data_IF_903240113154
#
_entry.id   IF_903240113154
#
_cell.length_a   1.000
_cell.length_b   1.000
_cell.length_c   1.000
_cell.angle_alpha   90.00
_cell.angle_beta   90.00
_cell.angle_gamma   90.00
#
_symmetry.space_group_name_H-M   'P 1'
#
loop_
_entity.id
_entity.type
_entity.pdbx_description
1 polymer ?
#
# COMPACT_ATOMS: atom_id res chain seq x y z
N UNK A 1 1.87 17.70 8.62
CA UNK A 1 2.66 17.07 9.76
C UNK A 1 2.97 15.57 8.53
N UNK A 2 4.45 15.67 8.15
CA UNK A 2 5.63 14.78 7.55
C UNK A 2 5.17 13.58 8.01
N UNK A 3 5.09 12.38 7.03
CA UNK A 3 4.84 10.96 7.70
C UNK A 3 5.76 10.45 8.52
N UNK A 4 7.26 10.67 8.79
CA UNK A 4 8.10 10.49 9.48
C UNK A 4 7.62 11.21 10.88
N UNK A 5 7.33 12.63 11.40
CA UNK A 5 6.65 12.56 12.24
C UNK A 5 5.95 12.25 12.83
N UNK A 6 5.00 11.19 12.26
CA UNK A 6 3.68 10.86 12.65
C UNK A 6 4.46 9.32 13.53
N UNK A 7 5.61 8.74 12.71
CA UNK A 7 6.47 7.48 13.46
C UNK A 7 7.08 8.03 14.37
N UNK A 8 7.41 9.27 14.41
CA UNK A 8 8.33 10.03 16.28
C UNK A 8 9.60 10.43 15.61
N UNK A 9 9.41 10.23 14.25
CA UNK A 9 11.23 10.86 13.95
C UNK A 9 10.81 12.02 13.32
N UNK A 10 11.99 12.76 14.06
CA UNK A 10 12.08 14.44 14.12
C UNK A 10 12.96 14.53 12.95
N UNK A 11 12.93 15.41 11.63
CA UNK A 11 13.61 15.55 10.49
C UNK A 11 13.93 16.95 10.91
N UNK A 12 15.08 17.26 11.37
CA UNK A 12 15.74 18.79 11.89
C UNK A 12 15.58 19.61 10.25
N UNK A 13 15.68 18.78 9.04
CA UNK A 13 16.23 19.31 8.07
C UNK A 13 15.11 18.81 6.97
N UNK A 14 15.06 19.77 6.10
CA UNK A 14 13.96 18.68 4.71
C UNK A 14 14.86 17.58 3.96
N UNK A 15 14.26 16.74 3.80
CA UNK A 15 14.89 15.62 2.83
C UNK A 15 15.52 15.69 1.60
N UNK A 16 16.48 15.51 1.34
CA UNK A 16 17.17 15.28 -0.39
C UNK A 16 17.08 14.30 -0.50
N UNK A 17 16.59 14.31 -2.02
CA UNK A 17 16.28 13.70 -2.88
C UNK A 17 18.32 12.66 -3.32
N UNK A 18 18.03 11.99 -3.35
CA UNK A 18 19.21 10.94 -3.23
C UNK A 18 19.45 10.36 -4.52
N UNK A 19 18.67 9.66 -4.85
CA UNK A 19 18.71 8.95 -6.78
C UNK A 19 17.15 8.98 -6.76
N UNK A 20 16.72 8.90 -8.16
CA UNK A 20 15.34 8.66 -8.59
C UNK A 20 15.52 7.86 -9.87
N UNK A 21 14.57 6.93 -9.68
CA UNK A 21 14.40 5.86 -10.79
C UNK A 21 13.19 5.58 -11.55
N UNK A 22 13.17 5.27 -12.87
CA UNK A 22 12.01 4.77 -13.98
C UNK A 22 11.48 3.56 -13.99
N UNK A 23 10.38 3.38 -13.61
CA UNK A 23 10.06 1.43 -13.70
C UNK A 23 9.06 1.91 -14.73
N UNK A 24 8.91 0.95 -15.92
CA UNK A 24 8.13 0.28 -16.95
C UNK A 24 7.82 -0.64 -17.36
N UNK A 25 6.88 -1.55 -17.25
CA UNK A 25 6.80 -2.99 -17.24
C UNK A 25 7.76 -3.47 -16.45
N UNK A 26 8.84 -4.30 -17.12
CA UNK A 26 9.82 -4.80 -16.27
C UNK A 26 11.06 -4.39 -16.07
N UNK A 27 11.22 -2.78 -16.88
CA UNK A 27 12.14 -2.37 -17.02
C UNK A 27 12.59 -1.53 -15.32
N UNK A 28 13.64 -1.41 -15.03
CA UNK A 28 13.73 -0.23 -14.34
C UNK A 28 15.07 0.64 -14.59
N UNK A 29 15.01 1.41 -14.27
CA UNK A 29 16.67 2.59 -14.68
C UNK A 29 16.99 3.83 -13.86
N UNK A 30 17.73 4.75 -13.98
CA UNK A 30 17.65 5.80 -13.77
C UNK A 30 16.95 6.48 -14.44
N UNK A 31 16.52 7.85 -13.63
CA UNK A 31 15.94 8.86 -14.03
C UNK A 31 16.73 9.59 -14.75
N UNK A 32 16.68 9.93 -16.20
CA UNK A 32 17.67 10.89 -16.74
C UNK A 32 16.56 11.99 -17.32
N UNK A 33 16.65 13.06 -16.41
CA UNK A 33 16.24 14.42 -16.94
C UNK A 33 15.97 14.90 -18.30
N UNK A 34 14.50 14.85 -19.65
CA UNK A 34 14.89 15.17 -20.49
C UNK A 34 15.12 16.84 -20.66
N UNK A 35 15.96 17.03 -21.75
CA UNK A 35 16.44 18.02 -22.48
C UNK A 35 15.69 19.15 -23.30
N UNK A 36 15.56 20.02 -23.24
CA UNK A 36 14.85 20.81 -23.75
C UNK A 36 13.11 20.64 -23.96
N UNK A 37 12.76 20.14 -25.41
CA UNK A 37 11.12 20.41 -25.46
C UNK A 37 11.04 18.67 -25.62
N UNK A 38 11.84 17.57 -25.00
CA UNK A 38 11.66 16.00 -25.74
C UNK A 38 10.33 15.62 -24.55
N UNK A 39 9.69 15.07 -24.78
CA UNK A 39 8.81 14.35 -23.76
C UNK A 39 9.38 13.35 -23.18
N UNK A 40 9.47 13.75 -21.56
CA UNK A 40 9.48 12.27 -20.47
C UNK A 40 9.31 11.09 -21.00
N UNK A 41 10.18 10.18 -20.72
CA UNK A 41 9.70 9.03 -20.89
C UNK A 41 8.54 8.70 -19.91
N UNK A 42 7.50 7.82 -20.84
CA UNK A 42 6.43 7.06 -19.97
C UNK A 42 7.21 6.43 -18.76
N UNK A 43 6.43 6.70 -18.17
CA UNK A 43 6.67 5.53 -16.73
C UNK A 43 5.64 5.26 -16.32
N UNK A 44 4.99 4.02 -15.69
CA UNK A 44 4.47 3.22 -14.64
C UNK A 44 4.20 3.53 -12.96
N UNK A 45 5.75 4.04 -12.50
CA UNK A 45 6.25 4.07 -11.23
C UNK A 45 6.99 5.10 -11.38
N UNK A 46 7.80 6.01 -10.61
CA UNK A 46 8.88 6.32 -10.19
C UNK A 46 9.42 5.40 -8.53
N UNK A 47 10.70 5.26 -8.43
CA UNK A 47 11.03 5.13 -7.23
C UNK A 47 12.18 6.27 -6.73
N UNK A 48 11.49 6.96 -6.19
CA UNK A 48 12.38 8.16 -4.95
C UNK A 48 13.03 8.10 -3.89
N UNK A 49 14.56 7.53 -3.94
CA UNK A 49 15.08 7.08 -2.80
C UNK A 49 16.03 8.72 -1.98
N UNK A 50 15.79 8.94 -0.90
CA UNK A 50 16.72 9.90 -0.32
C UNK A 50 17.99 9.58 0.32
N UNK A 51 18.97 10.90 0.71
CA UNK A 51 20.05 10.56 0.68
C UNK A 51 20.25 10.65 2.22
N UNK A 52 21.36 9.87 2.56
CA UNK A 52 21.81 9.09 4.04
C UNK A 52 20.60 8.37 4.36
N UNK A 53 20.14 7.28 3.70
CA UNK A 53 19.25 6.33 4.11
C UNK A 53 17.89 6.43 4.62
N UNK A 54 17.75 7.84 4.34
CA UNK A 54 16.62 8.65 5.12
C UNK A 54 15.13 8.27 4.33
N UNK A 55 14.85 6.94 3.77
CA UNK A 55 13.75 6.06 3.02
C UNK A 55 13.75 5.99 1.97
N UNK A 56 12.74 5.47 0.98
CA UNK A 56 12.45 5.74 0.04
C UNK A 56 10.91 6.51 -0.44
N UNK A 57 10.25 6.24 -1.45
CA UNK A 57 8.81 6.30 -2.37
C UNK A 57 8.64 5.58 -3.40
N UNK A 58 7.81 5.24 -3.44
CA UNK A 58 7.38 4.92 -4.47
C UNK A 58 5.95 5.35 -4.96
N UNK A 59 6.07 5.97 -6.13
CA UNK A 59 5.30 7.07 -6.85
C UNK A 59 4.76 6.54 -7.67
N UNK A 60 3.27 6.60 -7.88
CA UNK A 60 3.04 6.39 -9.04
C UNK A 60 3.00 7.35 -10.42
N UNK A 61 3.29 7.23 -11.75
CA UNK A 61 3.70 8.18 -12.75
C UNK A 61 2.46 8.40 -13.63
N UNK A 62 0.82 8.09 -12.77
CA UNK A 62 -0.21 8.19 -13.62
C UNK A 62 -1.23 8.94 -12.63
N UNK A 63 -1.70 9.95 -12.87
CA UNK A 63 -2.44 10.85 -12.35
C UNK A 63 -4.01 10.12 -11.77
N UNK A 64 -4.20 9.02 -12.48
CA UNK A 64 -5.41 8.41 -12.32
C UNK A 64 -5.17 7.59 -10.99
N UNK A 65 -4.32 7.14 -10.15
CA UNK A 65 -4.45 6.67 -9.08
C UNK A 65 -3.39 7.34 -8.47
N UNK A 66 -3.72 7.32 -7.21
CA UNK A 66 -2.89 7.75 -6.07
C UNK A 66 -1.47 8.22 -6.06
N UNK A 67 -0.84 9.42 -5.61
CA UNK A 67 0.40 9.78 -5.64
C UNK A 67 1.52 8.55 -5.12
N UNK A 68 1.29 8.48 -3.97
CA UNK A 68 2.10 7.48 -3.25
C UNK A 68 1.50 6.35 -3.26
N UNK A 69 2.22 5.22 -3.71
CA UNK A 69 2.44 3.86 -3.62
C UNK A 69 2.25 3.12 -2.07
N UNK A 70 3.68 3.57 -2.37
CA UNK A 70 4.32 2.83 -0.63
C UNK A 70 5.88 4.00 -0.39
N UNK A 71 5.92 3.77 0.68
CA UNK A 71 6.80 4.74 1.32
C UNK A 71 7.46 3.74 2.48
N UNK A 72 8.69 4.24 2.71
CA UNK A 72 9.49 3.52 3.93
C UNK A 72 10.48 4.59 4.35
N UNK A 73 10.42 4.98 5.93
CA UNK A 73 10.95 6.08 6.43
C UNK A 73 12.30 5.88 6.52
N UNK A 74 12.78 4.93 6.22
CA UNK A 74 14.64 4.45 6.50
C UNK A 74 14.73 3.82 5.72
N UNK A 75 15.99 3.59 5.46
CA UNK A 75 16.78 2.67 4.69
C UNK A 75 16.80 3.06 2.55
N UNK A 76 17.01 2.39 1.70
CA UNK A 76 17.39 2.49 0.46
C UNK A 76 16.04 1.56 -0.11
N UNK A 77 15.71 1.69 -1.39
CA UNK A 77 15.23 0.85 -2.39
C UNK A 77 16.28 0.46 -3.45
N UNK A 78 17.50 -0.71 -3.31
CA UNK A 78 18.19 -0.96 -4.15
C UNK A 78 17.36 -1.37 -5.26
N UNK A 79 18.98 -1.64 -6.22
CA UNK A 79 18.62 -1.86 -8.04
C UNK A 79 17.64 -3.23 -7.91
N UNK A 80 17.80 -4.00 -7.18
CA UNK A 80 17.57 -5.88 -6.63
C UNK A 80 16.21 -5.71 -5.92
N UNK A 81 15.36 -6.19 -6.20
CA UNK A 81 14.29 -6.98 -5.14
C UNK A 81 14.43 -7.91 -4.96
N UNK A 82 14.76 -8.82 -3.96
CA UNK A 82 15.37 -9.70 -3.35
C UNK A 82 14.52 -10.54 -2.61
N UNK A 83 13.52 -9.83 -1.51
CA UNK A 83 12.52 -10.00 -1.07
C UNK A 83 11.33 -10.13 -1.69
N UNK A 84 10.89 -11.82 -1.63
CA UNK A 84 9.91 -12.12 -2.63
C UNK A 84 8.21 -11.18 -2.17
N UNK A 85 8.36 -10.84 -0.41
CA UNK A 85 7.06 -9.82 -0.11
C UNK A 85 6.96 -8.81 -1.10
N UNK A 86 8.44 -8.05 -1.21
CA UNK A 86 8.75 -6.76 -1.96
C UNK A 86 7.83 -6.99 -3.20
N UNK A 87 8.85 -8.21 -4.04
CA UNK A 87 8.62 -8.47 -5.46
C UNK A 87 7.24 -8.56 -5.60
N UNK A 88 5.92 -9.15 -4.74
CA UNK A 88 4.51 -9.49 -4.69
C UNK A 88 4.42 -7.85 -4.46
N UNK A 89 4.57 -7.58 -3.84
CA UNK A 89 3.98 -6.12 -3.70
C UNK A 89 3.77 -4.82 -4.61
N UNK A 90 5.00 -4.86 -5.43
CA UNK A 90 5.64 -4.58 -6.81
C UNK A 90 4.63 -5.06 -7.72
N UNK A 91 4.20 -6.19 -8.08
CA UNK A 91 3.78 -6.68 -8.73
C UNK A 91 2.16 -6.39 -8.81
N UNK A 92 1.80 -6.18 -7.53
CA UNK A 92 0.32 -5.64 -7.22
C UNK A 92 0.36 -4.26 -7.33
N UNK A 93 1.26 -3.63 -7.33
CA UNK A 93 1.10 -2.15 -7.53
C UNK A 93 1.12 -1.75 -9.30
N UNK A 94 1.87 -2.40 -10.38
CA UNK A 94 1.57 -2.67 -11.02
C UNK A 94 0.87 -2.94 -12.05
N UNK A 95 0.38 -4.20 -11.53
CA UNK A 95 -1.46 -4.58 -12.02
C UNK A 95 -2.57 -3.76 -11.88
N UNK A 96 -2.28 -2.98 -10.10
CA UNK A 96 -3.69 -2.19 -9.86
C UNK A 96 -3.12 -0.59 -10.68
N UNK A 97 -1.95 -0.42 -11.33
CA UNK A 97 -2.18 1.00 -11.70
C UNK A 97 -2.63 0.62 -13.23
N UNK A 98 -2.39 -0.84 -13.75
CA UNK A 98 -2.54 -0.97 -15.37
C UNK A 98 -4.63 -1.24 -14.83
N UNK A 99 -4.79 -2.04 -14.28
CA UNK A 99 -6.18 -2.02 -13.72
C UNK A 99 -7.11 -0.29 -13.61
N UNK A 100 -6.37 0.44 -13.24
CA UNK A 100 -7.28 1.67 -12.97
C UNK A 100 -6.82 2.68 -14.15
N UNK A 101 -5.85 2.38 -15.06
CA UNK A 101 -5.87 3.06 -16.30
C UNK A 101 -6.87 2.25 -17.51
N UNK A 102 -6.80 0.92 -17.43
CA UNK A 102 -7.92 0.71 -18.56
C UNK A 102 -9.45 0.75 -17.97
N UNK A 103 -9.69 1.01 -17.00
CA UNK A 103 -11.16 0.84 -16.22
C UNK A 103 -11.51 2.43 -16.46
N UNK A 104 -10.66 3.59 -16.29
CA UNK A 104 -10.71 5.15 -16.68
C UNK A 104 -10.59 5.04 -18.25
N UNK A 105 -9.61 4.46 -19.07
CA UNK A 105 -10.15 4.40 -20.17
C UNK A 105 -11.35 4.25 -20.74
N UNK A 106 -11.89 2.91 -20.44
CA UNK A 106 -13.04 2.03 -21.04
C UNK A 106 -14.67 3.09 -20.42
N UNK A 107 -14.61 3.79 -18.89
CA UNK A 107 -15.32 4.75 -18.45
C UNK A 107 -15.35 6.20 -18.63
N UNK A 108 -14.11 6.93 -19.33
CA UNK A 108 -13.82 8.42 -19.68
C UNK A 108 -15.46 9.57 -19.76
N UNK A 109 -15.66 8.94 -21.15
CA UNK A 109 -16.87 9.55 -21.67
C UNK A 109 -18.06 9.79 -20.53
N UNK A 110 -18.41 8.53 -19.87
CA UNK A 110 -19.38 8.62 -18.97
C UNK A 110 -18.88 9.27 -17.71
N UNK A 111 -17.58 9.41 -17.48
CA UNK A 111 -17.07 10.41 -16.39
C UNK A 111 -17.07 11.47 -16.41
N UNK A 112 -16.44 11.78 -17.64
CA UNK A 112 -16.95 13.46 -18.09
C UNK A 112 -18.22 13.84 -18.08
N UNK A 113 -19.41 12.68 -18.68
CA UNK A 113 -20.57 13.58 -18.37
C UNK A 113 -21.23 13.97 -17.25
N UNK A 114 -20.70 12.92 -16.47
CA UNK A 114 -20.84 12.73 -14.47
C UNK A 114 -20.36 14.33 -14.34
N UNK A 115 -18.93 14.35 -14.32
CA UNK A 115 -18.61 15.68 -13.91
C UNK A 115 -19.26 16.55 -14.74
N UNK A 116 -19.52 17.03 -15.99
CA UNK A 116 -20.43 17.87 -16.38
C UNK A 116 -21.77 18.22 -15.88
N UNK A 117 -22.33 17.16 -15.46
CA UNK A 117 -23.76 16.79 -15.17
C UNK A 117 -23.56 17.70 -13.54
N UNK A 118 -22.65 17.17 -12.68
CA UNK A 118 -22.15 17.92 -11.41
C UNK A 118 -21.81 19.41 -11.27
N UNK A 119 -20.99 19.75 -12.51
CA UNK A 119 -20.88 20.99 -12.47
C UNK A 119 -21.86 21.64 -12.78
N UNK A 120 -22.69 21.28 -13.38
CA UNK A 120 -23.85 22.37 -13.95
C UNK A 120 -24.86 22.40 -12.65
N UNK A 121 -25.12 21.38 -11.52
CA UNK A 121 -25.76 21.78 -10.19
C UNK A 121 -25.24 22.51 -9.39
N UNK A 122 -24.11 22.83 -9.96
CA UNK A 122 -23.26 23.81 -8.79
C UNK A 122 -23.65 25.02 -9.38
N UNK A 123 -23.70 25.57 -10.94
CA UNK A 123 -23.83 26.56 -11.18
C UNK A 123 -25.23 27.50 -10.75
N UNK A 124 -24.65 28.79 -10.98
CA UNK A 124 -26.10 29.76 -10.63
C UNK A 124 -27.38 29.46 -11.25
N UNK A 125 -28.27 29.87 -10.60
CA UNK A 125 -29.70 29.37 -11.24
C UNK A 125 -30.54 29.63 -12.78
N UNK A 126 -29.65 31.41 -12.98
CA UNK A 126 -29.43 32.16 -14.34
C UNK A 126 -28.86 31.02 -15.37
N UNK A 127 -27.52 30.75 -14.77
CA UNK A 127 -27.13 30.16 -16.05
C UNK A 127 -27.27 28.91 -16.13
N UNK A 128 -27.81 28.21 -15.51
CA UNK A 128 -28.63 26.58 -15.03
C UNK A 128 -30.01 27.04 -16.58
N UNK A 129 -30.81 28.03 -16.14
CA UNK A 129 -31.72 28.05 -17.19
C UNK A 129 -31.27 28.42 -18.94
N UNK A 130 -30.27 29.33 -18.87
CA UNK A 130 -29.40 29.31 -20.04
C UNK A 130 -29.04 28.11 -21.08
N UNK A 131 -28.25 27.22 -20.11
CA UNK A 131 -27.80 26.06 -20.31
C UNK A 131 -28.89 25.27 -20.59
N UNK A 132 -30.09 25.01 -20.23
CA UNK A 132 -31.23 24.34 -20.58
C UNK A 132 -31.94 25.05 -22.19
N UNK A 133 -32.18 26.17 -22.08
CA UNK A 133 -32.64 26.71 -23.26
C UNK A 133 -31.69 26.55 -24.43
N UNK A 134 -30.36 26.42 -24.08
CA UNK A 134 -29.52 26.24 -25.36
C UNK A 134 -29.54 24.74 -26.07
N UNK A 135 -30.53 24.03 -24.86
CA UNK A 135 -30.26 22.66 -25.42
C UNK A 135 -29.43 21.50 -24.93
N UNK A 136 -28.20 22.06 -24.20
CA UNK A 136 -27.18 21.20 -23.44
C UNK A 136 -27.65 20.47 -22.51
N UNK A 137 -28.53 20.54 -21.87
CA UNK A 137 -28.94 19.74 -20.23
C UNK A 137 -30.85 19.94 -20.33
N UNK A 138 -31.15 19.35 -19.88
CA UNK A 138 -32.50 18.91 -19.56
C UNK A 138 -32.71 19.55 -18.07
N UNK A 139 -34.25 19.61 -17.97
CA UNK A 139 -35.01 20.03 -16.70
C UNK A 139 -34.26 19.50 -15.84
N UNK A 140 -33.86 18.05 -15.54
CA UNK A 140 -33.28 17.38 -14.51
C UNK A 140 -32.27 17.63 -14.33
N UNK A 141 -31.31 18.20 -15.45
CA UNK A 141 -29.94 18.68 -15.07
C UNK A 141 -28.87 17.57 -15.85
N UNK A 142 -29.87 16.40 -16.75
CA UNK A 142 -28.41 15.65 -17.17
C UNK A 142 -28.24 16.08 -18.82
N UNK A 143 -26.94 15.52 -19.08
CA UNK A 143 -26.53 15.75 -20.83
C UNK A 143 -26.88 15.94 -21.91
N UNK A 144 -27.14 16.63 -22.76
CA UNK A 144 -28.01 16.18 -24.04
C UNK A 144 -26.66 16.15 -24.72
N UNK A 145 -26.31 15.01 -25.26
CA UNK A 145 -25.41 15.17 -26.30
C UNK A 145 -25.68 15.83 -27.55
N UNK A 146 -26.77 15.36 -28.41
CA UNK A 146 -27.47 15.48 -29.46
C UNK A 146 -27.19 16.42 -30.30
N UNK A 147 -27.24 17.73 -29.16
CA UNK A 147 -26.78 19.29 -29.30
C UNK A 147 -26.18 20.05 -29.33
N UNK A 148 -25.13 19.07 -28.95
CA UNK A 148 -23.25 19.50 -28.89
C UNK A 148 -22.75 19.25 -30.42
N UNK A 149 -22.76 19.77 -31.49
CA UNK A 149 -21.69 19.99 -32.31
C UNK A 149 -20.58 20.90 -32.25
N UNK A 150 -19.11 20.19 -31.79
CA UNK A 150 -18.17 20.67 -31.91
C UNK A 150 -18.11 22.00 -33.08
N UNK A 151 -17.29 22.89 -32.61
CA UNK A 151 -17.03 23.84 -33.27
C UNK A 151 -15.92 23.79 -34.47
N UNK A 152 -16.17 23.51 -35.53
CA UNK A 152 -14.69 23.10 -36.66
C UNK A 152 -14.37 24.11 -36.36
N UNK A 153 -12.87 24.11 -36.20
CA UNK A 153 -12.28 25.48 -36.04
C UNK A 153 -11.46 25.98 -34.99
N UNK A 154 -12.58 26.03 -33.61
CA UNK A 154 -12.11 26.95 -32.69
C UNK A 154 -11.40 25.93 -31.45
N UNK A 155 -11.82 24.49 -31.87
CA UNK A 155 -11.16 23.57 -30.65
C UNK A 155 -11.94 23.60 -29.10
N UNK A 156 -13.32 24.27 -29.40
CA UNK A 156 -14.14 24.54 -28.35
C UNK A 156 -14.60 22.93 -28.01
N UNK A 157 -14.45 22.44 -26.41
CA UNK A 157 -15.04 21.32 -25.59
C UNK A 157 -16.18 21.89 -24.89
N UNK A 158 -16.90 20.89 -24.83
CA UNK A 158 -18.22 21.08 -24.05
C UNK A 158 -18.32 21.84 -22.82
N UNK A 159 -17.15 21.61 -21.90
CA UNK A 159 -16.83 22.28 -20.57
C UNK A 159 -16.58 23.89 -20.75
N UNK A 160 -16.03 24.39 -22.29
CA UNK A 160 -16.20 25.80 -22.08
C UNK A 160 -17.43 26.16 -22.22
N UNK A 161 -18.81 25.81 -22.21
CA UNK A 161 -20.28 26.01 -21.91
C UNK A 161 -20.37 26.79 -20.67
N UNK A 162 -19.22 25.94 -19.69
CA UNK A 162 -19.82 26.34 -18.45
C UNK A 162 -19.63 28.26 -17.84
N UNK A 163 -18.61 28.69 -18.65
CA UNK A 163 -18.51 30.05 -18.51
C UNK A 163 -19.77 30.74 -19.78
N UNK A 164 -19.86 32.22 -19.21
CA UNK A 164 -21.05 32.67 -19.85
C UNK A 164 -20.86 32.69 -21.66
N UNK A 165 -19.50 32.82 -21.83
CA UNK A 165 -18.84 33.27 -23.17
C UNK A 165 -18.31 31.68 -23.00
N UNK A 166 -18.45 31.17 -24.41
CA UNK A 166 -17.18 29.66 -24.20
C UNK A 166 -15.67 30.12 -24.68
N UNK A 167 -15.68 30.76 -25.34
CA UNK A 167 -14.33 31.77 -26.10
C UNK A 167 -13.53 32.32 -24.47
N UNK A 168 -14.10 32.57 -23.45
CA UNK A 168 -13.49 33.01 -22.36
C UNK A 168 -12.93 32.07 -21.14
N UNK A 169 -13.58 30.97 -21.48
CA UNK A 169 -12.69 29.56 -20.69
C UNK A 169 -11.19 29.77 -20.83
N UNK A 170 -10.54 30.20 -19.72
CA UNK A 170 -9.14 29.92 -19.83
C UNK A 170 -8.38 28.79 -19.43
N UNK A 171 -8.22 28.43 -17.84
CA UNK A 171 -8.47 27.04 -17.35
C UNK A 171 -8.71 26.37 -16.27
N UNK A 172 -7.76 25.56 -15.92
CA UNK A 172 -8.33 24.59 -14.70
C UNK A 172 -7.61 25.05 -14.11
N UNK A 173 -7.47 25.12 -12.63
CA UNK A 173 -6.58 25.26 -12.23
C UNK A 173 -6.73 24.65 -10.25
N UNK A 174 -5.75 23.93 -10.00
CA UNK A 174 -5.58 22.58 -8.84
C UNK A 174 -5.21 23.22 -7.96
N UNK A 175 -5.78 23.58 -6.66
CA UNK A 175 -5.27 24.43 -5.86
C UNK A 175 -5.45 22.90 -4.51
N UNK A 176 -4.41 22.84 -3.76
CA UNK A 176 -4.36 21.74 -3.18
C UNK A 176 -3.73 21.94 -1.55
N UNK A 177 -5.09 21.65 -0.65
CA UNK A 177 -4.69 21.86 0.60
C UNK A 177 -3.88 21.19 1.31
N UNK A 178 -3.67 21.21 2.61
CA UNK A 178 -2.27 20.74 3.24
C UNK A 178 -3.22 19.04 3.54
N UNK A 179 -1.95 18.28 3.86
CA UNK A 179 -2.31 16.99 4.31
C UNK A 179 -2.99 16.98 5.53
N UNK A 180 -3.80 16.70 6.37
CA UNK A 180 -3.92 16.37 7.47
C UNK A 180 -4.16 14.70 7.69
N UNK A 181 -3.68 14.72 8.83
CA UNK A 181 -3.65 12.85 9.49
C UNK A 181 -4.99 13.04 10.39
N UNK A 182 -6.09 12.02 9.70
CA UNK A 182 -7.18 11.51 10.10
C UNK A 182 -7.25 11.04 11.12
N UNK A 183 -6.50 9.25 10.66
CA UNK A 183 -6.66 8.30 11.56
C UNK A 183 -4.64 7.88 11.31
N UNK A 184 -4.27 7.34 12.42
CA UNK A 184 -3.35 6.26 12.77
C UNK A 184 -2.73 5.42 14.05
N UNK A 185 -2.63 4.26 13.25
CA UNK A 185 -2.30 3.28 14.31
C UNK A 185 -1.11 2.94 13.81
N UNK A 186 0.28 3.38 14.73
CA UNK A 186 2.03 2.80 14.44
C UNK A 186 1.71 1.43 14.30
N UNK A 187 2.53 1.01 13.78
CA UNK A 187 3.04 -0.51 13.65
C UNK A 187 2.94 -1.62 14.84
N UNK A 188 1.96 -2.09 15.23
CA UNK A 188 1.94 -2.98 16.27
C UNK A 188 3.21 -3.31 16.96
N UNK A 189 3.54 -4.58 15.55
CA UNK A 189 4.71 -5.67 15.73
C UNK A 189 6.21 -4.39 16.46
N UNK A 190 6.45 -5.03 17.10
CA UNK A 190 7.86 -4.60 17.67
C UNK A 190 8.89 -5.45 17.38
N UNK A 191 9.17 -6.52 16.31
CA UNK A 191 9.71 -7.35 16.18
C UNK A 191 10.49 -7.46 14.33
N UNK A 192 11.21 -7.43 14.13
CA UNK A 192 11.91 -7.40 13.14
C UNK A 192 12.73 -8.58 12.60
N UNK A 193 11.85 -9.88 12.36
CA UNK A 193 12.28 -11.12 12.55
C UNK A 193 12.76 -11.54 10.76
N UNK A 194 13.61 -12.38 11.03
CA UNK A 194 13.71 -13.16 9.86
C UNK A 194 13.94 -14.74 9.01
N UNK A 195 13.91 -14.89 8.20
CA UNK A 195 14.26 -16.64 8.03
C UNK A 195 15.33 -17.63 8.11
N UNK A 196 16.25 -16.78 7.51
CA UNK A 196 17.90 -17.49 7.42
C UNK A 196 18.86 -17.03 9.06
N UNK A 197 20.25 -17.28 8.65
CA UNK A 197 20.97 -16.94 9.69
C UNK A 197 20.69 -17.20 11.38
N UNK A 198 20.58 -16.50 12.27
CA UNK A 198 20.81 -17.09 13.17
C UNK A 198 19.13 -17.15 13.94
N UNK A 199 18.18 -16.75 12.39
CA UNK A 199 17.07 -17.71 12.94
C UNK A 199 16.51 -19.14 12.74
N UNK A 200 17.91 -19.58 11.67
CA UNK A 200 17.26 -20.84 11.74
C UNK A 200 18.81 -22.36 11.75
N UNK A 201 19.43 -21.45 12.76
CA UNK A 201 20.00 -22.43 13.57
C UNK A 201 19.39 -23.59 13.98
N UNK A 202 18.24 -24.43 14.42
CA UNK A 202 17.90 -24.77 15.21
C UNK A 202 16.67 -25.63 14.22
N UNK A 203 16.75 -25.44 12.91
CA UNK A 203 16.34 -26.04 11.78
C UNK A 203 17.29 -27.55 11.53
N UNK A 204 16.20 -28.59 11.61
CA UNK A 204 17.20 -30.02 11.50
C UNK A 204 18.00 -30.12 10.08
N UNK A 205 16.86 -29.54 8.83
CA UNK A 205 17.47 -29.88 7.49
C UNK A 205 18.85 -28.86 7.20
N UNK A 206 19.44 -29.73 6.94
CA UNK A 206 20.62 -28.44 6.57
C UNK A 206 20.34 -28.69 4.38
N UNK A 207 21.01 -27.42 4.30
CA UNK A 207 21.14 -27.35 2.57
C UNK A 207 22.61 -26.55 2.66
N UNK A 208 23.35 -27.46 2.53
CA UNK A 208 24.95 -26.92 2.43
C UNK A 208 25.61 -26.48 3.71
N UNK A 209 26.41 -25.45 3.73
CA UNK A 209 26.90 -25.09 5.44
C UNK A 209 25.87 -24.45 6.02
N UNK A 210 24.47 -24.22 5.87
CA UNK A 210 23.70 -23.23 6.45
C UNK A 210 22.28 -24.35 6.80
N UNK A 211 21.63 -23.99 7.52
CA UNK A 211 19.95 -25.10 7.80
C UNK A 211 19.15 -24.55 6.54
N UNK A 212 18.32 -25.37 6.33
CA UNK A 212 16.82 -24.68 5.47
C UNK A 212 16.39 -23.25 6.43
N UNK A 213 15.98 -22.65 5.60
CA UNK A 213 14.88 -21.38 5.68
C UNK A 213 13.52 -21.67 6.94
N UNK A 214 13.81 -20.97 7.88
CA UNK A 214 12.26 -21.43 8.90
C UNK A 214 10.79 -21.35 8.07
N UNK A 215 11.12 -20.63 7.04
CA UNK A 215 10.13 -20.06 6.07
C UNK A 215 8.82 -18.57 6.92
N UNK A 216 8.67 -18.32 5.77
CA UNK A 216 7.92 -16.98 5.82
C UNK A 216 6.48 -16.78 6.58
N UNK A 217 5.96 -18.29 6.71
CA UNK A 217 4.78 -18.59 7.82
C UNK A 217 5.36 -18.40 9.00
N UNK A 218 5.97 -19.37 9.17
CA UNK A 218 6.93 -19.57 10.59
C UNK A 218 6.83 -18.07 11.16
N UNK A 219 8.26 -17.39 10.77
CA UNK A 219 8.52 -15.68 10.43
C UNK A 219 7.00 -14.92 10.78
N UNK A 220 6.10 -14.86 9.99
CA UNK A 220 4.56 -13.99 10.09
C UNK A 220 4.08 -14.79 11.59
N UNK A 221 3.93 -16.21 11.69
CA UNK A 221 3.23 -16.36 13.38
C UNK A 221 3.90 -16.47 14.07
N UNK A 222 5.22 -16.61 14.32
CA UNK A 222 6.10 -16.20 15.58
C UNK A 222 5.84 -14.92 16.03
N UNK A 223 6.24 -13.80 14.63
CA UNK A 223 5.86 -12.25 15.36
C UNK A 223 4.74 -11.93 15.95
N UNK A 224 3.65 -12.73 15.41
CA UNK A 224 2.02 -12.29 16.20
C UNK A 224 2.11 -13.15 17.28
N UNK A 225 2.72 -14.37 17.58
CA UNK A 225 3.00 -14.35 19.22
C UNK A 225 3.33 -13.69 20.25
N UNK A 226 4.97 -13.27 19.64
CA UNK A 226 5.45 -12.48 20.55
C UNK A 226 4.77 -11.13 20.50
N UNK A 227 4.54 -10.48 19.95
CA UNK A 227 3.22 -8.91 19.99
C UNK A 227 2.09 -9.79 20.89
N UNK A 228 1.33 -10.90 21.11
CA UNK A 228 0.05 -11.37 22.33
C UNK A 228 1.15 -11.76 23.14
N UNK A 229 2.43 -12.26 23.54
CA UNK A 229 3.22 -12.55 24.31
C UNK A 229 2.32 -13.87 24.98
N UNK A 230 2.13 -14.93 24.04
CA UNK A 230 1.07 -16.53 24.14
C UNK A 230 1.67 -17.27 23.07
N UNK A 231 1.59 -18.49 23.94
CA UNK A 231 1.25 -19.01 25.32
C UNK A 231 2.23 -19.06 25.41
N UNK A 232 2.08 -19.40 26.93
CA UNK A 232 3.66 -18.98 28.04
C UNK A 232 4.96 -20.05 27.26
N UNK A 233 4.16 -21.22 26.77
CA UNK A 233 5.37 -22.19 26.50
C UNK A 233 5.00 -22.74 24.62
N UNK A 234 6.40 -22.98 24.47
CA UNK A 234 6.13 -23.59 22.99
C UNK A 234 6.85 -25.08 22.81
N UNK A 235 6.35 -26.10 22.40
CA UNK A 235 6.61 -27.39 22.14
C UNK A 235 7.50 -28.04 23.82
N UNK A 236 7.07 -27.43 24.96
CA UNK A 236 7.80 -27.90 26.41
C UNK A 236 8.46 -27.01 26.67
N UNK A 237 9.14 -25.77 25.89
CA UNK A 237 10.01 -24.95 26.52
C UNK A 237 9.47 -23.66 27.03
N UNK A 238 9.50 -23.27 27.97
CA UNK A 238 9.05 -21.66 28.73
C UNK A 238 8.98 -20.64 27.68
N UNK A 239 8.66 -19.30 27.09
CA UNK A 239 9.27 -18.53 26.08
C UNK A 239 9.24 -16.83 26.86
N UNK A 240 10.66 -16.56 27.15
CA UNK A 240 11.01 -15.17 27.33
C UNK A 240 10.21 -14.21 26.46
N UNK A 241 9.28 -14.15 26.58
CA UNK A 241 8.62 -13.06 25.34
C UNK A 241 9.39 -11.63 25.27
N UNK A 242 9.24 -10.85 26.76
CA UNK A 242 9.87 -9.68 26.91
C UNK A 242 11.07 -9.47 26.72
N UNK A 243 12.08 -10.56 27.13
CA UNK A 243 12.91 -10.52 26.22
C UNK A 243 13.71 -11.01 24.50
N UNK A 244 12.47 -11.13 24.29
CA UNK A 244 12.21 -11.58 22.75
C UNK A 244 12.11 -10.07 22.29
N UNK A 245 11.62 -8.83 22.52
CA UNK A 245 10.55 -8.34 21.66
C UNK A 245 11.29 -6.68 22.38
N UNK A 246 12.54 -7.05 23.43
CA UNK A 246 13.21 -5.71 24.09
C UNK A 246 13.75 -5.08 22.51
N UNK A 247 13.65 -3.29 23.06
CA UNK A 247 13.90 -2.95 21.72
C UNK A 247 14.95 -1.96 22.59
N UNK A 248 16.45 -1.69 22.13
CA UNK A 248 17.25 -1.13 22.66
C UNK A 248 17.26 0.37 22.38
N UNK A 249 17.94 1.14 22.82
CA UNK A 249 17.78 2.56 22.92
C UNK A 249 18.10 3.49 21.93
N UNK A 250 17.29 3.84 21.38
CA UNK A 250 17.40 4.60 19.77
C UNK A 250 16.95 3.74 18.46
N UNK A 251 16.61 2.41 18.81
CA UNK A 251 16.01 1.59 17.97
C UNK A 251 14.60 1.69 17.41
N UNK A 252 13.59 1.30 16.67
CA UNK A 252 12.39 1.10 16.48
C UNK A 252 12.01 -0.62 17.08
N UNK A 253 12.99 -1.54 16.18
CA UNK A 253 12.49 -2.65 16.55
C UNK A 253 13.36 -3.72 17.53
N UNK A 254 13.06 -4.55 17.12
CA UNK A 254 13.87 -5.67 18.13
C UNK A 254 14.13 -6.40 17.02
N UNK A 255 15.33 -7.44 17.34
CA UNK A 255 16.02 -8.35 16.08
C UNK A 255 16.24 -9.44 16.88
N UNK A 256 16.94 -10.33 16.53
CA UNK A 256 17.86 -11.04 17.36
C UNK A 256 19.15 -10.84 17.55
N UNK A 257 19.57 -10.35 16.99
CA UNK A 257 21.03 -9.19 16.74
C UNK A 257 21.28 -8.25 17.99
N UNK A 258 19.46 -7.43 18.40
CA UNK A 258 19.62 -6.36 19.31
C UNK A 258 20.20 -6.97 20.34
N UNK A 259 21.02 -5.82 21.28
CA UNK A 259 21.62 -5.99 22.51
C UNK A 259 21.16 -6.35 23.24
N UNK A 260 19.73 -5.50 24.00
CA UNK A 260 18.83 -6.13 24.87
C UNK A 260 17.93 -7.63 24.83
N UNK A 261 18.52 -8.69 23.90
CA UNK A 261 18.08 -9.75 23.47
C UNK A 261 19.48 -10.58 23.95
N UNK A 262 19.02 -11.20 24.89
CA UNK A 262 19.82 -12.19 25.55
C UNK A 262 20.15 -13.15 25.13
N UNK A 263 21.00 -14.15 25.19
CA UNK A 263 21.00 -15.15 24.53
C UNK A 263 20.17 -16.33 25.15
N UNK A 264 19.28 -16.24 26.04
CA UNK A 264 17.63 -17.11 26.70
C UNK A 264 16.84 -16.48 25.24
N UNK A 265 16.47 -15.44 24.94
CA UNK A 265 16.08 -14.83 23.69
C UNK A 265 16.28 -15.49 23.18
N UNK A 266 17.38 -14.89 22.34
CA UNK A 266 17.95 -15.82 21.05
C UNK A 266 17.95 -17.04 20.66
N UNK A 267 18.03 -18.10 21.54
CA UNK A 267 17.40 -19.67 21.90
C UNK A 267 15.99 -19.21 21.67
N UNK A 268 15.10 -18.83 22.29
CA UNK A 268 13.96 -18.72 22.42
C UNK A 268 13.61 -18.73 21.13
N UNK A 269 13.52 -17.55 19.95
CA UNK A 269 13.69 -17.00 19.10
C UNK A 269 13.57 -18.28 17.80
N UNK A 270 15.07 -18.72 18.30
CA UNK A 270 15.68 -19.59 17.04
C UNK A 270 14.36 -21.33 17.59
N UNK A 271 14.28 -21.51 18.74
CA UNK A 271 13.28 -22.32 19.06
C UNK A 271 12.05 -22.78 18.67
N UNK A 272 11.29 -21.56 18.83
CA UNK A 272 10.11 -20.82 18.54
C UNK A 272 9.70 -21.10 16.95
N UNK A 273 10.69 -20.65 16.19
CA UNK A 273 10.71 -20.89 14.75
C UNK A 273 11.20 -21.76 13.84
N UNK A 274 11.72 -22.78 14.53
CA UNK A 274 12.24 -23.88 14.34
C UNK A 274 11.23 -24.78 14.75
N UNK A 275 10.42 -24.79 15.53
CA UNK A 275 9.68 -25.77 15.99
C UNK A 275 8.16 -25.93 15.88
N UNK A 276 7.63 -24.14 15.63
CA UNK A 276 6.60 -23.88 14.44
C UNK A 276 6.53 -24.63 13.17
N UNK A 277 7.72 -25.30 12.83
CA UNK A 277 7.34 -26.10 11.46
C UNK A 277 7.50 -27.13 11.77
N UNK A 278 7.46 -28.20 13.66
CA UNK A 278 6.93 -29.09 13.47
C UNK A 278 5.43 -29.83 12.81
N UNK A 279 5.10 -31.21 12.55
CA UNK A 279 3.94 -31.83 12.05
C UNK A 279 2.39 -31.55 12.70
N UNK A 280 2.72 -31.27 13.99
CA UNK A 280 1.61 -30.94 14.95
C UNK A 280 1.18 -29.41 14.77
N UNK A 281 1.97 -28.24 14.26
CA UNK A 281 1.69 -26.96 13.79
C UNK A 281 1.53 -26.73 12.22
N UNK A 282 2.86 -26.15 11.93
CA UNK A 282 2.70 -25.82 10.50
C UNK A 282 2.73 -27.01 9.62
N UNK A 283 3.62 -27.91 9.84
CA UNK A 283 4.47 -28.95 8.82
C UNK A 283 5.07 -28.75 7.87
N UNK A 284 5.89 -28.12 8.37
CA UNK A 284 6.83 -26.99 7.08
C UNK A 284 7.63 -28.03 6.14
N UNK A 285 7.14 -27.46 5.20
CA UNK A 285 7.84 -28.12 3.87
C UNK A 285 9.05 -27.51 3.82
N UNK A 286 10.55 -27.36 4.19
CA UNK A 286 11.61 -27.29 4.39
C UNK A 286 12.05 -27.37 2.51
N UNK A 287 12.80 -26.76 2.13
CA UNK A 287 13.53 -26.17 0.83
C UNK A 287 14.62 -25.26 1.14
N UNK A 288 15.57 -25.67 0.11
CA UNK A 288 16.93 -25.33 0.19
C UNK A 288 16.76 -23.91 -0.83
N UNK A 289 15.98 -24.03 -1.88
CA UNK A 289 16.59 -22.74 -2.86
C UNK A 289 14.97 -22.40 -3.30
N UNK A 290 13.97 -22.37 -2.80
CA UNK A 290 12.84 -21.63 -2.86
C UNK A 290 12.09 -21.27 -1.55
N UNK A 291 12.77 -21.49 -0.26
CA UNK A 291 12.07 -21.17 0.73
C UNK A 291 10.99 -22.31 1.47
N UNK A 292 10.82 -22.32 2.43
CA UNK A 292 10.35 -22.89 3.19
C UNK A 292 8.42 -22.81 3.34
N UNK A 293 7.59 -23.58 2.70
CA UNK A 293 6.30 -23.70 2.67
C UNK A 293 5.53 -24.18 3.86
N UNK A 294 4.09 -23.73 4.43
CA UNK A 294 3.08 -24.45 4.64
C UNK A 294 1.99 -23.50 4.41
N UNK A 295 0.07 -24.66 4.19
CA UNK A 295 -0.96 -24.40 4.19
C UNK A 295 -1.52 -24.30 5.46
N UNK A 296 -0.65 -24.54 6.40
CA UNK A 296 -1.61 -24.65 7.96
C UNK A 296 -1.41 -23.61 9.02
N UNK A 297 -1.53 -22.88 8.43
CA UNK A 297 -1.03 -20.95 9.40
C UNK A 297 -2.25 -21.49 10.15
N UNK A 298 -3.90 -21.32 9.73
CA UNK A 298 -4.73 -21.12 10.82
C UNK A 298 -4.97 -22.79 11.91
N UNK A 299 -4.09 -23.47 11.37
CA UNK A 299 -4.57 -24.72 12.00
C UNK A 299 -3.44 -24.36 13.55
N UNK A 300 -2.18 -24.09 12.89
CA UNK A 300 -0.91 -23.89 13.89
C UNK A 300 -1.28 -22.76 14.99
N UNK A 301 -2.30 -21.47 14.61
CA UNK A 301 -3.06 -21.12 15.37
C UNK A 301 -4.12 -21.28 16.83
N UNK A 302 -4.88 -22.27 15.88
CA UNK A 302 -5.83 -22.85 16.23
C UNK A 302 -5.38 -23.84 17.67
N UNK A 303 -4.16 -24.29 17.12
CA UNK A 303 -3.12 -25.49 18.29
C UNK A 303 -2.87 -24.65 19.31
N UNK A 304 -2.26 -23.08 19.14
CA UNK A 304 -1.51 -22.58 19.99
C UNK A 304 -2.66 -21.47 20.46
N UNK A 305 -3.54 -22.23 20.83
CA UNK A 305 -4.87 -21.27 21.85
C UNK A 305 -6.00 -20.21 21.00
N UNK A 306 -5.32 -20.30 19.57
CA UNK A 306 -6.00 -18.73 18.89
C UNK A 306 -7.12 -19.57 18.40
N UNK A 307 -7.94 -20.34 19.01
CA UNK A 307 -9.08 -21.08 18.95
C UNK A 307 -10.47 -20.24 17.79
N UNK A 308 -10.18 -18.57 18.49
CA UNK A 308 -11.27 -17.76 17.73
C UNK A 308 -10.81 -17.22 15.93
N UNK A 309 -9.79 -17.51 15.87
CA UNK A 309 -8.90 -16.85 14.27
C UNK A 309 -10.18 -17.72 13.51
N UNK A 310 -9.77 -17.19 12.37
CA UNK A 310 -10.30 -17.75 10.96
C UNK A 310 -9.62 -17.00 9.51
N UNK A 311 -10.12 -17.48 8.57
CA UNK A 311 -9.57 -17.68 6.91
C UNK A 311 -10.49 -16.91 6.42
N UNK A 312 -10.35 -15.80 6.08
CA UNK A 312 -11.25 -15.11 5.22
C UNK A 312 -10.61 -14.60 3.81
N UNK A 313 -11.12 -14.00 2.85
CA UNK A 313 -10.45 -13.59 1.85
C UNK A 313 -10.24 -12.04 1.98
N UNK A 314 -9.43 -11.04 1.38
CA UNK A 314 -8.95 -9.86 1.79
C UNK A 314 -9.85 -8.50 1.52
N UNK A 315 -9.95 -8.10 2.37
CA UNK A 315 -10.76 -7.45 2.81
C UNK A 315 -10.65 -6.09 3.69
N UNK A 316 -10.46 -4.35 2.91
CA UNK A 316 -9.83 -3.48 3.53
C UNK A 316 -10.72 -3.27 4.78
N UNK A 317 -11.96 -3.17 4.88
CA UNK A 317 -12.55 -2.57 5.79
C UNK A 317 -12.29 -3.51 7.12
N UNK A 318 -12.10 -4.80 7.12
CA UNK A 318 -11.82 -5.98 8.25
C UNK A 318 -10.41 -5.54 8.16
N UNK A 319 -9.39 -5.55 7.43
CA UNK A 319 -8.36 -5.23 7.90
C UNK A 319 -8.00 -3.86 8.63
N UNK A 320 -8.44 -3.03 8.65
CA UNK A 320 -8.77 -1.56 8.69
C UNK A 320 -9.12 -2.02 10.51
N UNK A 321 -10.58 -2.64 10.67
CA UNK A 321 -11.02 -2.91 11.29
C UNK A 321 -10.22 -3.94 12.86
N UNK A 322 -9.28 -4.78 12.56
CA UNK A 322 -7.97 -5.85 12.92
C UNK A 322 -7.32 -4.82 13.28
N UNK A 323 -6.56 -3.74 12.86
CA UNK A 323 -5.63 -2.99 12.81
C UNK A 323 -5.83 -2.13 14.11
N UNK A 324 -6.97 -1.58 13.75
CA UNK A 324 -8.19 -0.60 15.09
C UNK A 324 -8.23 -1.20 16.74
N UNK A 325 -8.36 -2.65 16.73
CA UNK A 325 -8.13 -3.05 17.68
C UNK A 325 -7.39 -4.01 17.92
N UNK A 326 -5.95 -3.36 17.86
CA UNK A 326 -4.63 -3.75 17.95
C UNK A 326 -4.66 -5.17 18.25
N UNK A 327 -4.78 -5.73 16.59
CA UNK A 327 -4.90 -7.04 16.39
C UNK A 327 -4.19 -7.09 15.13
N UNK A 328 -2.17 -7.37 14.78
CA UNK A 328 -1.95 -7.45 13.77
C UNK A 328 -2.46 -9.15 13.30
N UNK A 329 -2.35 -9.24 11.70
CA UNK A 329 -3.19 -10.14 10.96
C UNK A 329 -1.78 -10.87 9.97
N UNK A 330 -1.88 -11.85 10.19
CA UNK A 330 -1.80 -12.48 9.04
C UNK A 330 -1.94 -12.31 7.74
N UNK A 331 -1.30 -12.63 6.68
CA UNK A 331 -1.80 -12.16 5.35
C UNK A 331 -0.49 -13.37 4.82
N UNK A 332 -1.37 -13.87 3.23
CA UNK A 332 -0.71 -14.43 2.32
C UNK A 332 -1.29 -13.79 1.11
N UNK A 333 0.01 -14.06 -0.24
CA UNK A 333 -0.43 -13.56 -1.38
C UNK A 333 0.50 -14.38 -2.28
N UNK A 334 0.72 -14.32 -2.93
CA UNK A 334 1.76 -14.73 -4.35
C UNK A 334 1.35 -14.01 -5.79
N UNK A 335 2.39 -13.83 -6.65
CA UNK A 335 2.43 -13.07 -8.13
C UNK A 335 2.29 -14.07 -9.14
N UNK A 336 2.70 -14.48 -10.31
CA UNK A 336 3.23 -15.59 -11.07
C UNK A 336 3.84 -16.53 -10.65
N UNK A 337 5.22 -16.06 -10.41
CA UNK A 337 6.44 -16.61 -9.40
C UNK A 337 6.44 -16.78 -8.30
N UNK A 338 6.27 -16.02 -7.06
CA UNK A 338 6.23 -16.77 -5.81
C UNK A 338 5.60 -16.30 -4.67
N UNK A 339 5.43 -16.90 -3.64
CA UNK A 339 4.44 -16.79 -2.46
C UNK A 339 5.00 -16.80 -1.60
N UNK A 340 4.37 -15.35 -0.89
CA UNK A 340 4.99 -15.04 0.55
C UNK A 340 3.77 -15.09 1.26
N UNK A 341 4.44 -15.04 2.82
CA UNK A 341 3.44 -14.56 3.92
C UNK A 341 4.02 -13.70 4.77
N UNK A 342 3.11 -13.01 5.42
CA UNK A 342 3.47 -11.69 6.01
C UNK A 342 2.77 -11.11 7.28
N UNK A 343 2.89 -10.07 7.56
CA UNK A 343 1.60 -9.56 8.90
C UNK A 343 1.17 -7.88 8.55
N UNK A 344 0.11 -7.78 8.51
CA UNK A 344 -0.51 -5.97 8.44
C UNK A 344 -0.28 -5.76 10.03
N UNK A 345 0.10 -4.57 10.41
CA UNK A 345 0.08 -4.01 11.90
C UNK A 345 -0.08 -2.90 11.97
N UNK A 346 -0.21 -1.86 11.34
CA UNK A 346 -0.30 -0.27 11.07
C UNK A 346 -1.00 0.30 10.46
N UNK A 347 -1.72 1.44 10.19
CA UNK A 347 -2.84 2.02 9.39
C UNK A 347 -2.66 3.63 9.41
N UNK A 348 -2.51 4.06 8.52
CA UNK A 348 -2.81 5.64 8.43
C UNK A 348 -3.74 6.06 7.37
N UNK A 349 -4.36 6.90 7.57
CA UNK A 349 -5.59 7.47 7.10
C UNK A 349 -5.39 9.16 6.93
N UNK A 350 -4.44 10.13 5.86
CA UNK A 350 -4.76 11.23 5.43
C UNK A 350 -5.32 12.29 4.45
N UNK A 351 -6.29 12.87 4.69
CA UNK A 351 -7.45 13.88 3.95
C UNK A 351 -6.77 14.93 3.31
N UNK A 352 -6.71 15.85 2.22
CA UNK A 352 -7.07 16.82 1.92
C UNK A 352 -7.65 17.65 1.35
N UNK A 353 -8.34 18.76 1.12
CA UNK A 353 -9.41 19.49 0.28
C UNK A 353 -8.74 19.78 -0.81
N UNK A 354 -8.85 19.59 -2.47
CA UNK A 354 -8.71 19.86 -3.59
C UNK A 354 -9.99 20.71 -3.83
N UNK A 355 -9.29 22.18 -4.35
CA UNK A 355 -10.17 22.90 -4.65
C UNK A 355 -9.57 23.05 -6.66
N UNK A 356 -11.06 22.86 -7.02
CA UNK A 356 -11.37 22.92 -9.38
C UNK A 356 -11.24 24.62 -8.78
N UNK A 357 -10.35 25.54 -9.25
CA UNK A 357 -11.08 26.53 -10.13
C UNK A 357 -11.14 26.74 -11.86
N UNK A 358 -12.24 26.97 -12.10
CA UNK A 358 -12.71 27.02 -13.59
C UNK A 358 -12.22 28.35 -14.04
N UNK A 359 -11.56 29.13 -14.95
CA UNK A 359 -11.08 30.51 -14.71
C UNK A 359 -12.53 30.82 -16.12
N UNK A 360 -13.10 31.45 -16.10
CA UNK A 360 -13.83 32.19 -17.87
C UNK A 360 -13.73 33.75 -18.20
N UNK A 361 -12.56 34.36 -17.43
CA UNK A 361 -12.72 35.79 -17.46
C UNK A 361 -13.58 36.30 -16.96
N UNK A 362 -14.11 36.23 -15.39
CA UNK A 362 -14.91 37.14 -14.43
C UNK A 362 -16.10 38.00 -15.22
N UNK A 363 -17.54 37.66 -14.85
CA UNK A 363 -17.90 37.40 -13.80
C UNK A 363 -17.80 35.83 -13.01
N UNK A 364 -17.77 35.20 -14.63
CA UNK A 364 -18.14 33.61 -14.14
C UNK A 364 -17.17 32.38 -13.85
N UNK A 365 -16.22 32.93 -13.16
CA UNK A 365 -14.88 31.73 -12.44
C UNK A 365 -16.04 30.83 -11.27
N UNK A 366 -16.13 30.03 -11.51
CA UNK A 366 -16.77 29.28 -10.47
C UNK A 366 -15.36 28.06 -9.88
N UNK A 367 -15.75 27.61 -8.47
CA UNK A 367 -14.98 26.58 -7.78
C UNK A 367 -15.52 25.95 -6.97
N UNK A 368 -15.36 24.47 -7.32
CA UNK A 368 -15.61 23.34 -6.83
C UNK A 368 -14.30 22.81 -5.85
N UNK A 369 -14.80 22.21 -4.85
CA UNK A 369 -14.11 21.39 -3.58
C UNK A 369 -14.14 19.95 -3.87
N UNK A 370 -13.21 19.39 -3.96
CA UNK A 370 -13.23 17.94 -3.18
C UNK A 370 -12.54 17.34 -2.22
N UNK A 371 -12.72 16.08 -1.60
CA UNK A 371 -11.62 16.01 -0.95
C UNK A 371 -10.53 14.80 -1.59
N UNK A 372 -9.84 14.73 -1.32
CA UNK A 372 -7.98 13.33 -1.34
C UNK A 372 -7.99 12.89 -0.21
N UNK A 373 -7.96 11.85 -0.09
CA UNK A 373 -7.69 10.40 0.52
C UNK A 373 -6.37 9.99 0.24
N UNK A 374 -5.30 9.61 1.30
CA UNK A 374 -4.59 8.70 1.19
C UNK A 374 -4.68 7.67 2.34
N UNK A 375 -5.06 6.37 2.10
CA UNK A 375 -5.39 4.92 2.94
C UNK A 375 -3.60 4.35 3.22
N UNK A 376 -3.15 3.78 3.88
CA UNK A 376 -1.79 2.94 3.82
C UNK A 376 -2.03 2.02 5.12
N UNK A 377 -1.54 1.20 4.87
CA UNK A 377 -1.03 0.01 5.65
C UNK A 377 0.46 -0.28 5.54
N UNK A 378 0.93 -0.55 7.41
CA UNK A 378 2.01 -1.20 7.28
C UNK A 378 2.46 -2.81 7.21
N UNK A 379 3.23 -3.10 6.24
CA UNK A 379 3.76 -4.76 6.00
C UNK A 379 4.71 -4.70 6.89
N UNK A 380 4.51 -6.10 7.30
CA UNK A 380 6.28 -6.54 8.11
C UNK A 380 5.93 -7.77 7.70
N UNK A 381 6.99 -7.53 6.64
CA UNK A 381 7.52 -8.91 5.57
C UNK A 381 7.89 -9.85 6.14
N UNK A 382 8.72 -9.77 7.49
CA UNK A 382 8.97 -11.16 7.78
C UNK A 382 10.92 -11.44 7.34
N UNK A 383 11.56 -10.22 6.77
CA UNK A 383 12.77 -10.64 6.27
C UNK A 383 13.75 -10.08 6.88
N UNK A 384 13.77 -9.48 7.96
CA UNK A 384 14.63 -8.77 9.47
C UNK A 384 15.01 -7.64 8.83
N UNK A 385 15.73 -6.91 9.24
CA UNK A 385 16.71 -5.46 8.68
C UNK A 385 17.40 -5.05 9.91
N UNK A 386 17.77 -3.73 9.81
CA UNK A 386 18.11 -3.15 11.20
C UNK A 386 17.11 -2.77 11.79
N UNK A 387 17.83 -2.48 13.44
CA UNK A 387 16.85 -2.43 14.33
C UNK A 387 16.37 -0.88 14.42
N UNK A 388 17.29 -0.14 13.98
CA UNK A 388 16.96 1.52 13.54
C UNK A 388 15.84 1.31 12.38
N UNK A 389 15.68 0.29 12.07
CA UNK A 389 14.76 0.13 10.40
C UNK A 389 15.30 0.34 9.27
N UNK A 390 16.26 0.52 9.39
CA UNK A 390 17.34 0.82 8.02
C UNK A 390 17.32 -0.80 7.08
N UNK A 391 17.48 -0.68 6.27
CA UNK A 391 16.94 -1.40 5.12
C UNK A 391 15.92 -2.81 5.50
N UNK A 392 14.93 -2.15 6.35
CA UNK A 392 13.82 -3.05 6.57
C UNK A 392 13.05 -3.33 5.86
N UNK A 393 13.07 -5.25 5.79
CA UNK A 393 11.80 -5.48 4.74
C UNK A 393 10.43 -5.25 5.93
N UNK A 394 10.38 -4.06 5.82
CA UNK A 394 8.87 -3.60 6.35
C UNK A 394 8.63 -1.81 5.79
N UNK A 395 7.26 -1.53 5.69
CA UNK A 395 7.04 -0.42 5.67
C UNK A 395 5.33 -0.20 4.91
N UNK A 396 5.31 1.32 4.28
CA UNK A 396 3.47 1.14 4.26
C UNK A 396 3.07 1.38 2.75
N UNK A 397 2.55 0.65 2.60
CA UNK A 397 1.90 0.47 1.02
C UNK A 397 0.57 0.84 0.88
N UNK A 398 -0.12 1.41 0.16
CA UNK A 398 -1.40 1.94 -0.45
C UNK A 398 -2.73 1.08 -0.14
N UNK A 399 -3.33 1.13 0.26
CA UNK A 399 -4.18 -0.20 1.04
C UNK A 399 -5.02 -0.75 -0.07
N UNK A 400 -5.31 0.12 -1.54
CA UNK A 400 -5.97 -0.59 -2.65
C UNK A 400 -4.93 -1.52 -3.50
N UNK A 401 -3.62 -1.67 -3.36
CA UNK A 401 -3.22 -2.77 -4.01
C UNK A 401 -3.22 -4.25 -3.88
N UNK A 402 -4.01 -4.11 -2.75
CA UNK A 402 -4.05 -5.37 -2.25
C UNK A 402 -5.47 -6.06 -2.67
N UNK A 403 -6.58 -5.28 -3.33
CA UNK A 403 -7.72 -5.04 -3.49
C UNK A 403 -8.21 -5.56 -4.91
N UNK A 404 -7.74 -7.18 -5.54
CA UNK A 404 -7.87 -7.09 -6.93
C UNK A 404 -8.18 -8.29 -7.31
N UNK A 405 -9.47 -8.83 -6.81
CA UNK A 405 -10.48 -9.72 -7.02
C UNK A 405 -12.03 -10.46 -6.37
N UNK A 406 -12.88 -10.20 -7.10
CA UNK A 406 -14.00 -10.54 -6.71
C UNK A 406 -15.16 -10.31 -5.82
N UNK A 407 -16.71 -9.42 -5.80
CA UNK A 407 -17.43 -9.16 -5.39
C UNK A 407 -17.18 -7.75 -4.59
N UNK A 408 -17.38 -6.30 -4.74
CA UNK A 408 -17.26 -5.72 -3.93
C UNK A 408 -18.40 -4.88 -4.06
N UNK A 409 -19.12 -4.13 -2.93
CA UNK A 409 -19.50 -2.93 -2.47
C UNK A 409 -19.08 -1.80 -3.45
N UNK A 410 -20.10 -0.78 -3.54
CA UNK A 410 -19.17 0.30 -4.71
C UNK A 410 -18.70 1.12 -3.72
N UNK A 411 -17.38 1.44 -4.81
CA UNK A 411 -16.32 2.62 -4.73
C UNK A 411 -17.46 3.73 -4.99
N UNK A 412 -16.99 5.19 -4.57
CA UNK A 412 -17.71 6.12 -5.04
C UNK A 412 -17.73 6.79 -6.98
N UNK A 413 -17.00 5.36 -7.45
CA UNK A 413 -16.80 5.61 -9.01
C UNK A 413 -16.78 4.69 -10.07
N UNK A 414 -17.12 3.43 -9.57
CA UNK A 414 -18.01 2.42 -10.27
C UNK A 414 -17.07 1.39 -10.69
N UNK A 415 -17.87 -0.02 -11.33
CA UNK A 415 -17.77 -1.37 -11.31
C UNK A 415 -17.02 -1.68 -12.64
N UNK A 416 -15.78 -2.59 -12.91
CA UNK A 416 -15.05 -3.33 -13.84
C UNK A 416 -15.66 -4.85 -14.27
N UNK A 417 -15.67 -5.52 -14.97
CA UNK A 417 -15.82 -6.77 -15.57
C UNK A 417 -14.40 -7.44 -15.21
N UNK A 418 -15.29 -8.37 -15.13
CA UNK A 418 -13.97 -9.85 -14.95
C UNK A 418 -12.82 -9.46 -15.62
N UNK A 419 -11.41 -9.71 -14.72
CA UNK A 419 -10.22 -10.27 -15.11
C UNK A 419 -9.89 -10.88 -14.07
N UNK A 420 -9.20 -11.96 -14.20
CA UNK A 420 -8.77 -12.78 -13.14
C UNK A 420 -7.25 -12.78 -12.93
N UNK A 421 -6.61 -11.45 -12.47
CA UNK A 421 -5.74 -11.94 -11.96
C UNK A 421 -5.29 -12.44 -10.62
N UNK A 422 -4.61 -13.89 -10.86
CA UNK A 422 -4.63 -15.27 -9.78
C UNK A 422 -3.94 -14.47 -8.38
N UNK A 423 -4.18 -13.31 -7.33
CA UNK A 423 -3.61 -13.07 -6.21
C UNK A 423 -4.32 -13.94 -5.50
N UNK A 424 -3.67 -15.01 -5.07
CA UNK A 424 -4.90 -15.61 -3.98
C UNK A 424 -4.34 -15.02 -2.68
N UNK A 425 -5.21 -13.83 -2.10
CA UNK A 425 -4.95 -13.34 -1.11
C UNK A 425 -5.82 -13.60 -0.17
N UNK A 426 -5.45 -14.55 0.83
CA UNK A 426 -6.42 -14.48 2.40
C UNK A 426 -5.20 -13.77 3.52
N UNK A 427 -5.87 -13.38 4.20
CA UNK A 427 -5.94 -12.74 5.39
C UNK A 427 -6.22 -14.27 6.74
N UNK A 428 -5.71 -14.24 7.56
CA UNK A 428 -5.90 -14.84 9.00
C UNK A 428 -6.52 -13.80 10.69
N UNK A 429 -7.89 -13.99 10.43
CA UNK A 429 -8.37 -12.23 11.61
C UNK A 429 -8.67 -13.35 12.76
N UNK A 430 -8.84 -11.93 13.78
CA UNK A 430 -9.39 -12.72 14.86
C UNK A 430 -8.65 -13.12 15.86
N UNK A 431 -7.13 -13.15 15.44
CA UNK A 431 -6.37 -13.76 16.45
C UNK A 431 -6.11 -12.81 17.96
N UNK A 432 -6.49 -13.54 18.58
CA UNK A 432 -6.66 -12.55 20.21
C UNK A 432 -6.60 -14.18 21.08
#
# INVERSE_FOLDING_TARGET
>A
MQMREVEGIVTKAPLKIGSIEVVKGDTRKPYVPTKGNAKPEQADVYIVNFANNQGYVITSADKRVPGVLAYNSYGHLGDTISNPGQAVLFSYMQAYIEEQRAAFEANKEKLATEAEEAIFKQLSKERQAELIAQGLFDKEGKRVKSKFEPDEGKGRKFKNFFCIEPDHYKNDIYIYGKWELNEFKRPLLKTLWSQSRKYNNKVSIQCGDDEAPVGCVAVAIGQILAYHKRPNTIVGRKMHWENMTNIDTGDLFSNIYSFSVDDTAKEDIQYLLAHLGDKDLLAMEYTCDRGSSSGRALEALHNLEYRSAYFTDYNNNQVISEIKNNRPLYIQGCDNVTCHAWVLDGYLLKRRTVTLLTTCDSPDDFVRMGEQTIELVHNNLGWGGRADGSNSASGWYYIGIFDTKGEKDSSNMYKSGRRDYQFYKKIIVNIK
#
